data_IF_410454799941
#
_entry.id   IF_410454799941
#
_cell.length_a   1.000
_cell.length_b   1.000
_cell.length_c   1.000
_cell.angle_alpha   90.00
_cell.angle_beta   90.00
_cell.angle_gamma   90.00
#
_symmetry.space_group_name_H-M   'P 1'
#
loop_
_entity.id
_entity.type
_entity.pdbx_description
1 polymer ?
#
# COMPACT_ATOMS: atom_id res chain seq x y z
N UNK A 1 -4.52 13.56 -3.68
CA UNK A 1 -3.19 12.75 -3.36
C UNK A 1 -3.61 12.31 -1.82
N UNK A 2 -3.24 11.46 -0.99
CA UNK A 2 -2.71 11.61 0.78
C UNK A 2 -1.47 10.78 0.74
N UNK A 3 -0.62 10.46 1.75
CA UNK A 3 0.80 10.64 2.12
C UNK A 3 0.53 9.97 3.75
N UNK A 4 1.32 8.88 3.52
CA UNK A 4 0.81 8.43 4.72
C UNK A 4 2.26 7.15 4.97
N UNK A 5 2.45 6.92 6.36
CA UNK A 5 3.34 5.70 6.73
C UNK A 5 2.22 4.79 8.12
N UNK A 6 3.01 3.20 8.06
CA UNK A 6 2.79 2.79 8.96
C UNK A 6 4.15 2.07 9.13
N UNK A 7 4.34 1.64 10.42
CA UNK A 7 5.09 0.83 11.26
C UNK A 7 5.08 -0.16 11.66
N UNK A 8 5.85 -0.63 11.33
CA UNK A 8 5.54 -2.91 11.69
C UNK A 8 7.11 -3.49 11.66
N UNK A 9 6.94 -4.28 12.44
CA UNK A 9 8.14 -5.34 12.05
C UNK A 9 8.86 -5.67 10.99
N UNK A 10 10.23 -5.48 10.84
CA UNK A 10 11.35 -5.83 9.61
C UNK A 10 11.14 -7.09 9.19
N UNK A 11 10.03 -8.05 9.29
CA UNK A 11 9.83 -9.86 9.09
C UNK A 11 8.35 -9.35 8.72
N UNK A 12 8.00 -8.49 9.12
CA UNK A 12 6.50 -8.41 8.66
C UNK A 12 6.32 -7.88 7.37
N UNK A 13 7.11 -7.10 6.85
CA UNK A 13 7.52 -6.04 5.71
C UNK A 13 6.88 -6.72 4.67
N UNK A 14 7.85 -7.91 3.94
CA UNK A 14 7.44 -8.93 3.02
C UNK A 14 6.65 -9.37 2.68
N UNK A 15 5.70 -10.31 4.22
CA UNK A 15 4.48 -10.89 4.40
C UNK A 15 3.67 -9.68 3.89
N UNK A 16 3.49 -8.80 4.37
CA UNK A 16 2.49 -7.95 3.69
C UNK A 16 2.34 -6.90 2.22
N UNK A 17 3.62 -6.82 1.77
CA UNK A 17 3.71 -6.82 0.50
C UNK A 17 3.17 -7.80 -0.27
N UNK A 18 3.69 -9.28 0.01
CA UNK A 18 3.42 -10.21 -0.85
C UNK A 18 1.90 -10.55 -0.55
N UNK A 19 1.37 -10.39 0.02
CA UNK A 19 -0.37 -10.10 0.45
C UNK A 19 -1.08 -8.87 -0.98
N UNK A 20 -0.49 -7.87 -0.66
CA UNK A 20 -0.86 -6.90 -1.49
C UNK A 20 -0.50 -7.17 -2.73
N UNK A 21 0.72 -7.69 -3.40
CA UNK A 21 1.06 -8.47 -4.95
C UNK A 21 -0.20 -9.30 -5.22
N UNK A 22 -0.41 -10.17 -4.21
CA UNK A 22 -1.52 -11.01 -5.15
C UNK A 22 -3.12 -10.47 -5.04
N UNK A 23 -3.47 -9.66 -3.99
CA UNK A 23 -4.83 -8.86 -3.82
C UNK A 23 -5.05 -7.98 -5.55
N UNK A 24 -3.80 -7.61 -5.71
CA UNK A 24 -3.97 -6.62 -6.27
C UNK A 24 -3.61 -7.05 -8.02
N UNK A 25 -2.99 -8.57 -8.32
CA UNK A 25 -2.62 -9.17 -9.72
C UNK A 25 -3.72 -8.77 -10.71
N UNK A 26 -4.56 -8.43 -10.14
CA UNK A 26 -5.50 -8.18 -11.20
C UNK A 26 -5.72 -6.89 -12.19
N UNK A 27 -4.63 -5.98 -11.43
CA UNK A 27 -4.44 -4.57 -11.81
C UNK A 27 -3.25 -4.17 -12.66
N UNK A 28 -2.74 -3.08 -13.28
CA UNK A 28 -1.58 -3.05 -13.61
C UNK A 28 -0.31 -2.56 -12.31
N UNK A 29 0.55 -3.44 -12.26
CA UNK A 29 1.38 -3.55 -11.33
C UNK A 29 2.56 -2.67 -11.54
N UNK A 30 3.59 -2.28 -10.65
CA UNK A 30 5.24 -1.80 -11.00
C UNK A 30 5.40 -2.51 -9.62
N UNK A 31 6.75 -3.16 -9.36
CA UNK A 31 7.35 -4.15 -8.62
C UNK A 31 8.62 -3.20 -8.43
N UNK A 32 8.89 -2.47 -9.26
CA UNK A 32 10.82 -1.88 -8.86
C UNK A 32 11.06 -1.22 -7.62
N UNK A 33 10.17 -0.23 -7.01
CA UNK A 33 10.19 0.21 -5.84
C UNK A 33 9.10 -0.05 -4.83
N UNK A 34 9.02 -1.14 -4.84
CA UNK A 34 8.03 -1.46 -3.31
C UNK A 34 6.71 -2.36 -4.15
N UNK A 35 5.74 -1.26 -4.09
CA UNK A 35 4.02 -2.35 -4.95
C UNK A 35 3.82 -0.95 -5.57
N UNK A 36 3.81 -0.56 -6.63
CA UNK A 36 2.73 1.07 -7.40
C UNK A 36 1.43 -0.48 -7.72
N UNK A 37 0.09 0.20 -7.80
CA UNK A 37 -1.02 -0.40 -8.69
C UNK A 37 -1.58 0.53 -8.96
N UNK A 38 -1.99 0.72 -10.22
CA UNK A 38 -2.91 1.63 -11.34
C UNK A 38 -4.23 0.66 -11.20
N UNK A 39 -5.11 1.59 -11.18
CA UNK A 39 -6.72 1.19 -11.37
C UNK A 39 -7.67 2.25 -12.20
N UNK A 40 -8.52 1.77 -12.38
CA UNK A 40 -9.35 2.78 -13.02
C UNK A 40 -9.84 4.17 -12.35
N UNK A 41 -9.44 3.60 -11.24
CA UNK A 41 -10.59 5.11 -9.58
C UNK A 41 -8.98 5.74 -9.39
N UNK A 42 -8.36 5.01 -9.65
CA UNK A 42 -6.85 6.13 -9.20
C UNK A 42 -5.13 4.86 -8.74
N UNK A 43 -4.45 5.24 -7.62
CA UNK A 43 -3.60 4.35 -8.14
C UNK A 43 -2.60 4.34 -6.24
N UNK A 44 -2.03 3.35 -6.33
CA UNK A 44 -1.62 3.37 -4.45
C UNK A 44 -0.28 2.91 -4.88
N UNK A 45 0.72 3.38 -3.88
CA UNK A 45 2.01 2.71 -3.84
C UNK A 45 2.33 2.36 -2.52
N UNK A 46 2.48 1.30 -2.62
CA UNK A 46 3.21 0.71 -1.15
C UNK A 46 4.55 0.68 -1.24
N UNK A 47 5.74 1.06 -0.53
CA UNK A 47 6.64 1.55 -0.38
C UNK A 47 7.53 1.12 0.76
N UNK A 48 8.14 -0.31 1.18
CA UNK A 48 9.17 -0.02 2.03
C UNK A 48 10.05 0.88 2.47
N UNK A 49 10.64 0.81 3.65
CA UNK A 49 11.50 1.97 3.61
C UNK A 49 13.21 1.60 4.01
N UNK A 50 13.80 1.76 3.21
CA UNK A 50 15.27 0.97 3.42
C UNK A 50 16.35 0.68 4.63
N UNK A 51 15.78 2.33 5.07
CA UNK A 51 16.17 2.79 6.43
C UNK A 51 15.60 2.61 7.79
N UNK A 52 14.25 2.45 8.00
CA UNK A 52 13.47 2.30 9.08
C UNK A 52 12.30 1.06 8.61
N UNK A 53 11.95 0.67 9.74
CA UNK A 53 10.80 -0.60 10.06
C UNK A 53 9.25 0.45 9.39
N UNK A 54 9.34 0.54 8.20
CA UNK A 54 7.96 1.38 8.11
C UNK A 54 7.76 1.00 6.59
N UNK A 55 5.96 1.05 6.31
CA UNK A 55 5.85 0.97 4.61
C UNK A 55 5.53 2.38 4.81
N UNK A 56 6.00 3.03 3.21
CA UNK A 56 5.10 4.59 2.97
C UNK A 56 3.94 3.94 1.63
N UNK A 57 2.87 4.60 2.35
CA UNK A 57 2.23 4.42 1.44
C UNK A 57 1.19 5.96 1.12
N UNK A 58 1.24 5.80 -0.08
CA UNK A 58 0.89 6.94 -1.36
C UNK A 58 -0.03 6.74 -1.86
N UNK A 59 -1.28 7.46 -2.18
CA UNK A 59 -2.78 6.65 -2.14
C UNK A 59 -3.26 8.67 -3.19
N UNK A 60 -3.84 7.91 -4.33
CA UNK A 60 -4.48 9.23 -5.10
C UNK A 60 -5.60 8.19 -6.44
N UNK A 61 -7.09 9.04 -5.75
CA UNK A 61 -8.31 8.42 -6.36
C UNK A 61 -8.99 9.70 -7.22
N UNK A 62 -10.14 9.10 -7.23
CA UNK A 62 -11.22 10.51 -7.72
C UNK A 62 -11.88 11.73 -7.11
N UNK A 63 -11.56 10.95 -5.71
CA UNK A 63 -11.90 12.12 -4.52
C UNK A 63 -11.28 11.95 -3.58
N UNK A 64 -10.89 12.87 -2.27
CA UNK A 64 -10.26 13.02 -0.99
C UNK A 64 -10.78 12.01 -0.14
N UNK A 65 -12.31 11.86 -0.29
CA UNK A 65 -12.92 10.85 0.42
C UNK A 65 -12.68 9.56 0.05
N UNK A 66 -12.80 9.13 -1.17
CA UNK A 66 -12.30 7.89 -2.05
C UNK A 66 -10.70 7.14 -1.65
N UNK A 67 -10.17 8.01 -1.68
CA UNK A 67 -8.57 8.40 -1.51
C UNK A 67 -8.27 8.05 0.69
N UNK A 68 -9.07 8.93 1.23
CA UNK A 68 -9.22 8.23 2.63
C UNK A 68 -9.95 7.10 3.21
N UNK A 69 -10.53 6.25 1.93
CA UNK A 69 -11.37 5.26 2.13
C UNK A 69 -10.28 4.02 1.90
N UNK A 70 -9.63 4.24 0.65
CA UNK A 70 -8.71 3.13 0.50
C UNK A 70 -7.48 3.10 1.78
N UNK A 71 -6.92 4.30 2.12
CA UNK A 71 -5.87 4.21 3.22
C UNK A 71 -6.36 3.59 4.34
N UNK A 72 -7.98 3.37 4.45
CA UNK A 72 -8.44 3.23 5.91
C UNK A 72 -8.58 1.69 5.89
N UNK A 73 -8.91 1.53 4.55
CA UNK A 73 -8.90 -0.32 4.08
C UNK A 73 -7.45 -0.71 4.06
N UNK A 74 -6.59 -0.20 3.56
CA UNK A 74 -5.17 -0.77 3.42
C UNK A 74 -4.59 -0.94 4.97
N UNK A 75 -4.51 -0.05 5.75
CA UNK A 75 -4.11 -0.31 7.05
C UNK A 75 -4.83 -0.86 7.87
N UNK A 76 -6.12 -1.01 8.14
CA UNK A 76 -6.87 -2.30 8.80
C UNK A 76 -6.68 -3.40 8.15
N UNK A 77 -6.24 -3.86 6.85
CA UNK A 77 -6.17 -5.20 6.15
C UNK A 77 -4.41 -5.37 6.64
N UNK A 78 -3.79 -4.79 6.53
CA UNK A 78 -2.14 -4.69 7.43
C UNK A 78 -2.29 -5.20 8.75
N UNK A 79 -3.38 -4.74 9.34
CA UNK A 79 -3.56 -5.23 11.00
C UNK A 79 -3.86 -5.91 11.20
N UNK A 80 -4.60 -6.91 10.19
CA UNK A 80 -4.65 -7.90 10.10
C UNK A 80 -4.08 -9.45 9.60
N UNK A 81 -3.34 -8.56 9.30
CA UNK A 81 -2.30 -9.66 8.78
C UNK A 81 -1.28 -9.82 9.51
N UNK A 82 -0.79 -8.91 10.61
CA UNK A 82 0.12 -8.42 11.26
C UNK A 82 -0.25 -8.91 12.94
#
# INVERSE_FOLDING_TARGET
MIKTKISLPSDKIMLVLNHFRKKFSHYECNFEDGLRVVFPEGWIHLRPSNTEPIIRIVAETISSQQTSQLITQIFNEIKNIV
#
